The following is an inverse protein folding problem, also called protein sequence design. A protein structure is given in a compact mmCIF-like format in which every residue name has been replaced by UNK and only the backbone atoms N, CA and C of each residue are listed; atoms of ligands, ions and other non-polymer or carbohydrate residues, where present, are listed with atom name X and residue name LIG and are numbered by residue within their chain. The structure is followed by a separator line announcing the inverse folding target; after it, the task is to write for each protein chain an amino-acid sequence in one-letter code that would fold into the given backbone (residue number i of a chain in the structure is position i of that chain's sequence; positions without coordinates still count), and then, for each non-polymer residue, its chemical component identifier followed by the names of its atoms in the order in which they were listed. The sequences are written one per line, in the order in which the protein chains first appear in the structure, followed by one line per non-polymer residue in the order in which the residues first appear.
data_IF_028882238394
#
_entry.id   IF_028882238394
#
_cell.length_a   1.000
_cell.length_b   1.000
_cell.length_c   1.000
_cell.angle_alpha   90.00
_cell.angle_beta   90.00
_cell.angle_gamma   90.00
#
_symmetry.space_group_name_H-M   'P 1'
#
loop_
_entity.id
_entity.type
_entity.pdbx_description
1 polymer ?
#
# COMPACT_ATOMS: atom_id res chain seq x y z
N UNK A 1 19.98 29.64 -27.19
CA UNK A 1 19.87 28.76 -25.52
C UNK A 1 18.46 28.97 -25.24
N UNK A 2 17.37 29.22 -25.81
CA UNK A 2 16.07 28.89 -25.11
C UNK A 2 15.84 27.82 -25.24
N UNK A 3 16.06 27.12 -26.69
CA UNK A 3 15.37 25.66 -26.80
C UNK A 3 16.13 24.25 -26.22
N UNK A 4 16.72 24.40 -25.07
CA UNK A 4 17.16 23.47 -23.98
C UNK A 4 16.58 23.74 -23.10
N UNK A 5 16.41 25.07 -22.64
CA UNK A 5 15.84 25.61 -21.37
C UNK A 5 14.07 24.67 -21.48
N UNK A 6 13.48 24.98 -22.43
CA UNK A 6 12.06 23.84 -23.30
C UNK A 6 12.05 23.06 -22.57
N UNK A 7 13.03 22.13 -23.38
CA UNK A 7 13.21 20.72 -23.61
C UNK A 7 13.53 20.09 -21.94
N UNK A 8 14.19 20.60 -21.30
CA UNK A 8 14.26 20.55 -19.54
C UNK A 8 13.24 20.57 -18.77
N UNK A 9 12.16 21.61 -18.75
CA UNK A 9 11.23 21.83 -18.60
C UNK A 9 10.17 20.92 -18.85
N UNK A 10 10.50 20.74 -19.94
CA UNK A 10 9.18 19.27 -20.80
C UNK A 10 9.63 18.36 -20.11
N UNK A 11 10.79 17.69 -20.29
CA UNK A 11 10.95 16.69 -19.42
C UNK A 11 11.11 16.36 -17.93
N UNK A 12 11.00 17.89 -17.39
CA UNK A 12 10.65 17.61 -15.84
C UNK A 12 8.81 17.47 -15.52
N UNK A 13 8.48 18.36 -15.98
CA UNK A 13 6.85 18.01 -16.26
C UNK A 13 6.33 16.34 -16.63
N UNK A 14 6.89 15.83 -17.60
CA UNK A 14 6.62 14.63 -18.19
C UNK A 14 7.16 13.41 -16.68
N UNK A 15 8.53 13.55 -16.27
CA UNK A 15 8.92 13.09 -14.97
C UNK A 15 7.86 13.52 -14.09
N UNK A 16 7.27 14.31 -13.77
CA UNK A 16 6.42 14.43 -12.76
C UNK A 16 5.09 13.51 -12.80
N UNK A 17 4.70 13.82 -13.85
CA UNK A 17 3.31 13.33 -14.32
C UNK A 17 3.84 11.39 -14.28
N UNK A 18 4.97 10.81 -14.64
CA UNK A 18 5.16 9.66 -14.43
C UNK A 18 5.27 9.23 -13.06
N UNK A 19 5.81 9.98 -12.20
CA UNK A 19 6.58 9.75 -10.48
C UNK A 19 4.36 10.22 -10.11
N UNK A 20 3.74 10.84 -10.37
CA UNK A 20 2.65 10.97 -9.96
C UNK A 20 1.78 9.18 -10.10
N UNK A 21 1.74 8.87 -11.40
CA UNK A 21 1.35 7.74 -11.69
C UNK A 21 2.59 5.80 -11.14
N UNK A 22 3.31 6.64 -11.07
CA UNK A 22 3.78 5.26 -10.10
C UNK A 22 3.89 5.46 -9.07
N UNK A 23 3.26 6.43 -8.02
CA UNK A 23 3.10 6.36 -6.75
C UNK A 23 1.60 5.79 -6.43
N UNK A 24 0.79 6.71 -7.60
CA UNK A 24 -0.40 5.30 -7.28
C UNK A 24 -0.71 4.21 -7.18
N UNK A 25 0.40 3.14 -8.10
CA UNK A 25 0.50 2.30 -8.37
C UNK A 25 1.23 1.74 -7.31
N UNK A 26 2.08 1.78 -6.91
CA UNK A 26 2.77 1.65 -5.22
C UNK A 26 2.11 1.49 -4.10
N UNK A 27 1.11 2.36 -3.74
CA UNK A 27 0.11 2.61 -3.09
C UNK A 27 -1.08 1.45 -2.81
N UNK A 28 -1.45 1.23 -4.59
CA UNK A 28 -1.93 -0.29 -5.13
C UNK A 28 -1.50 -1.46 -4.02
N UNK A 29 0.08 -1.47 -4.56
CA UNK A 29 0.69 -2.71 -4.60
C UNK A 29 0.95 -2.60 -2.48
N UNK A 30 1.50 -2.03 -2.13
CA UNK A 30 1.34 -1.86 -0.46
C UNK A 30 -0.21 -2.14 -0.14
N UNK A 31 -1.28 -1.42 -0.35
CA UNK A 31 -2.34 -2.09 0.06
C UNK A 31 -2.77 -4.15 0.05
N UNK A 32 -2.28 -4.23 -1.22
CA UNK A 32 -2.38 -5.74 -1.99
C UNK A 32 -1.36 -6.75 -0.98
N UNK A 33 -0.26 -5.95 -1.01
CA UNK A 33 0.93 -6.71 0.14
C UNK A 33 0.23 -6.77 1.61
N UNK A 34 -0.38 -5.95 1.82
CA UNK A 34 -0.73 -5.94 3.52
C UNK A 34 -1.88 -6.91 3.92
N UNK A 35 -3.13 -7.31 2.39
CA UNK A 35 -3.65 -8.15 2.43
C UNK A 35 -3.52 -9.52 2.29
N UNK A 36 -2.53 -10.06 1.35
CA UNK A 36 -1.90 -11.02 1.47
C UNK A 36 -0.52 -11.76 2.25
N UNK A 37 -0.33 -10.36 3.28
CA UNK A 37 0.64 -10.57 4.61
C UNK A 37 -0.83 -11.22 5.71
N UNK A 38 -1.68 -10.66 5.36
CA UNK A 38 -2.57 -10.82 6.21
C UNK A 38 -3.37 -12.37 6.15
N UNK A 39 -3.48 -12.81 4.80
CA UNK A 39 -4.03 -14.02 4.27
C UNK A 39 -2.99 -15.20 4.78
N UNK A 40 -1.84 -14.78 4.44
CA UNK A 40 -0.61 -15.92 5.42
C UNK A 40 -0.51 -16.12 6.38
N UNK A 41 -1.11 -14.67 7.44
CA UNK A 41 -1.11 -15.24 8.81
C UNK A 41 -2.37 -16.23 8.95
N UNK A 42 -3.46 -16.13 8.47
CA UNK A 42 -4.64 -16.79 8.24
C UNK A 42 -4.68 -18.07 8.33
N UNK A 43 -3.56 -18.13 6.98
CA UNK A 43 -3.20 -19.84 6.78
C UNK A 43 -2.45 -20.16 7.79
N UNK A 44 -1.74 -19.96 8.35
CA UNK A 44 -0.54 -20.26 9.39
C UNK A 44 -1.31 -20.66 10.53
N UNK A 45 -2.65 -19.57 11.10
CA UNK A 45 -3.28 -20.04 12.33
C UNK A 45 -4.29 -21.20 12.09
N UNK A 46 -4.87 -21.46 10.94
CA UNK A 46 -5.47 -22.82 10.67
C UNK A 46 -4.65 -23.96 10.59
N UNK A 47 -3.34 -24.05 10.31
CA UNK A 47 -2.12 -24.69 10.63
C UNK A 47 -2.00 -25.33 12.06
N UNK A 48 -1.89 -24.06 12.76
CA UNK A 48 -1.73 -24.03 14.38
C UNK A 48 -2.54 -25.18 14.82
N UNK A 49 -4.10 -24.52 14.10
CA UNK A 49 -4.90 -25.49 14.72
C UNK A 49 -5.19 -26.67 14.72
N UNK A 50 -4.36 -27.23 13.87
CA UNK A 50 -4.66 -28.63 13.36
C UNK A 50 -3.02 -28.68 13.92
N UNK A 51 -2.48 -28.50 14.23
CA UNK A 51 -1.20 -28.92 15.45
C UNK A 51 -1.86 -28.60 16.49
N UNK A 52 -2.64 -28.33 17.13
CA UNK A 52 -3.45 -27.87 18.56
C UNK A 52 -2.60 -26.97 19.06
N UNK A 53 -1.70 -26.15 18.61
CA UNK A 53 -0.66 -25.08 19.58
C UNK A 53 -1.47 -23.92 19.54
N UNK A 54 -2.27 -23.67 20.44
CA UNK A 54 -2.92 -22.86 21.25
C UNK A 54 -2.32 -21.38 21.15
N UNK A 55 -1.14 -21.47 21.68
CA UNK A 55 -0.39 -20.55 21.71
C UNK A 55 0.32 -19.73 19.87
N UNK A 56 0.78 -20.53 19.50
CA UNK A 56 1.10 -19.92 17.74
C UNK A 56 0.13 -19.39 17.07
N UNK A 57 -1.37 -20.32 16.98
CA UNK A 57 -2.66 -19.81 16.83
C UNK A 57 -3.09 -18.18 17.45
N UNK A 58 -2.78 -18.25 18.44
CA UNK A 58 -3.30 -17.01 19.07
C UNK A 58 -2.76 -15.57 18.42
N UNK A 59 -1.19 -16.13 18.81
CA UNK A 59 -0.19 -15.10 17.90
C UNK A 59 -0.71 -14.60 16.35
N UNK A 60 -0.65 -15.89 15.51
CA UNK A 60 -1.33 -15.94 14.38
C UNK A 60 -2.04 -15.07 13.60
N UNK A 61 -3.15 -15.23 14.51
CA UNK A 61 -4.66 -14.27 14.60
C UNK A 61 -4.40 -12.67 14.90
N UNK A 62 -3.37 -12.48 15.81
CA UNK A 62 -3.01 -11.13 16.32
C UNK A 62 -2.40 -10.67 14.60
N UNK A 63 -1.56 -11.25 14.29
CA UNK A 63 -0.64 -10.71 12.96
C UNK A 63 -1.70 -10.84 12.18
N UNK A 64 -2.21 -11.86 11.82
CA UNK A 64 -3.54 -11.18 10.50
C UNK A 64 -4.00 -10.12 10.76
N UNK A 65 -4.71 -9.82 11.83
CA UNK A 65 -5.41 -8.71 12.37
C UNK A 65 -4.67 -7.63 12.14
N UNK A 66 -2.93 -7.56 12.42
CA UNK A 66 -2.50 -6.44 12.59
C UNK A 66 -2.02 -6.05 10.88
N UNK A 67 -1.93 -7.05 10.12
CA UNK A 67 -1.93 -6.96 8.65
C UNK A 67 -3.38 -6.37 8.27
N UNK A 68 -4.35 -6.76 8.45
CA UNK A 68 -5.90 -6.08 7.95
C UNK A 68 -5.43 -4.62 8.34
N UNK A 69 -5.31 -4.56 9.32
CA UNK A 69 -5.24 -2.78 10.08
C UNK A 69 -4.51 -2.08 9.63
N UNK A 70 -3.97 -2.68 8.79
CA UNK A 70 -2.10 -2.05 8.02
C UNK A 70 -2.71 -1.49 6.75
N UNK A 71 -3.93 -2.51 6.09
CA UNK A 71 -4.39 -2.83 4.80
C UNK A 71 -5.06 -1.16 4.64
N UNK A 72 -6.26 -1.31 5.40
CA UNK A 72 -7.18 -0.36 6.12
C UNK A 72 -6.76 0.91 6.13
N UNK A 73 -5.74 1.20 6.78
CA UNK A 73 -5.60 2.23 7.10
C UNK A 73 -4.45 3.22 6.24
N UNK A 74 -3.87 1.67 5.81
CA UNK A 74 -3.24 2.81 4.12
C UNK A 74 -4.23 2.83 3.28
N UNK A 75 -5.03 2.36 2.97
CA UNK A 75 -6.33 2.67 1.83
C UNK A 75 -6.80 4.14 2.54
N UNK A 76 -7.55 3.81 3.32
CA UNK A 76 -8.04 5.36 4.25
C UNK A 76 -7.00 6.83 4.10
N UNK A 77 -5.74 6.17 4.77
CA UNK A 77 -5.17 7.57 4.26
C UNK A 77 -4.83 7.84 2.82
N UNK A 78 -4.51 7.46 1.66
CA UNK A 78 -4.61 7.34 0.27
C UNK A 78 -5.51 8.14 0.10
N UNK A 79 -7.22 7.45 0.33
CA UNK A 79 -8.04 8.56 -0.13
C UNK A 79 -8.10 9.43 0.53
N UNK A 80 -8.33 9.36 1.43
CA UNK A 80 -7.63 11.10 2.30
C UNK A 80 -6.66 12.11 1.58
N UNK A 81 -5.53 11.65 1.21
CA UNK A 81 -4.50 12.47 0.80
C UNK A 81 -5.04 12.67 -0.70
N UNK A 82 -5.91 12.11 -1.60
CA UNK A 82 -6.06 12.06 -3.21
C UNK A 82 -7.36 13.33 -2.91
N UNK A 83 -8.20 13.19 -2.14
CA UNK A 83 -9.03 13.67 -1.87
C UNK A 83 -9.01 15.23 -1.64
N UNK A 84 -7.73 15.63 -0.60
CA UNK A 84 -7.03 16.74 -0.38
C UNK A 84 -6.34 17.30 -1.97
N UNK A 85 -6.16 16.79 -2.40
CA UNK A 85 -5.48 17.10 -3.86
C UNK A 85 -6.95 17.74 -4.44
N UNK A 86 -7.46 16.59 -4.70
CA UNK A 86 -8.74 17.10 -5.75
C UNK A 86 -9.54 18.37 -5.35
N UNK A 87 -9.67 19.13 -4.16
CA UNK A 87 -9.94 19.94 -3.65
C UNK A 87 -9.00 21.32 -3.71
N UNK A 88 -7.38 21.14 -3.99
CA UNK A 88 -6.97 22.32 -4.66
C UNK A 88 -6.61 22.34 -5.68
N UNK A 89 -7.20 21.82 -6.69
CA UNK A 89 -6.80 22.00 -7.73
C UNK A 89 -8.24 22.79 -8.33
#
# INVERSE_FOLDING_TARGET
VYHVHWLRTLALRDRWAEELLLVGCEMTWTVAFFIYKSQQWVGRMEEADTEHTVGHRCYAARQAQIYLRLSQHAEDSFERTKGLATVAE
#
